data_IF_338622127937
#
_entry.id   IF_338622127937
#
_cell.length_a   1.000
_cell.length_b   1.000
_cell.length_c   1.000
_cell.angle_alpha   90.00
_cell.angle_beta   90.00
_cell.angle_gamma   90.00
#
_symmetry.space_group_name_H-M   'P 1'
#
loop_
_entity.id
_entity.type
_entity.pdbx_description
1 polymer ?
#
# COMPACT_ATOMS: atom_id res chain seq x y z
N UNK A 1 -2.99 46.01 15.51
CA UNK A 1 -3.31 45.38 14.06
C UNK A 1 -2.81 44.06 14.40
N UNK A 2 -1.56 43.46 14.52
CA UNK A 2 -1.09 42.08 14.33
C UNK A 2 -1.69 40.92 15.24
N UNK A 3 -1.54 41.65 16.40
CA UNK A 3 -2.22 40.46 17.95
C UNK A 3 -3.77 40.44 17.39
N UNK A 4 -4.63 41.52 16.64
CA UNK A 4 -5.87 41.73 16.84
C UNK A 4 -5.93 40.38 15.52
N UNK A 5 -5.39 40.46 14.21
CA UNK A 5 -5.54 39.50 13.29
C UNK A 5 -4.94 37.96 13.66
N UNK A 6 -4.08 38.39 14.65
CA UNK A 6 -3.63 36.74 15.20
C UNK A 6 -4.79 35.90 15.82
N UNK A 7 -5.50 36.76 16.90
CA UNK A 7 -6.74 36.23 17.69
C UNK A 7 -7.78 36.03 17.08
N UNK A 8 -8.24 36.89 15.83
CA UNK A 8 -9.64 36.73 15.13
C UNK A 8 -9.45 35.49 14.19
N UNK A 9 -7.84 35.22 14.15
CA UNK A 9 -7.55 34.46 13.19
C UNK A 9 -7.89 32.72 13.92
N UNK A 10 -7.31 32.84 15.59
CA UNK A 10 -7.59 31.71 16.53
C UNK A 10 -9.00 31.55 16.51
N UNK A 11 -9.58 32.43 16.69
CA UNK A 11 -11.27 32.40 16.65
C UNK A 11 -12.00 31.99 15.91
N UNK A 12 -11.71 32.10 14.69
CA UNK A 12 -11.81 31.48 13.48
C UNK A 12 -11.29 30.13 13.41
N UNK A 13 -10.86 29.60 13.57
CA UNK A 13 -9.91 28.27 13.61
C UNK A 13 -10.67 27.53 14.45
N UNK A 14 -11.01 28.31 15.44
CA UNK A 14 -11.91 26.97 16.42
C UNK A 14 -13.48 27.49 16.20
N UNK A 15 -13.66 27.80 15.55
CA UNK A 15 -15.05 28.00 15.24
C UNK A 15 -15.18 26.79 13.87
N UNK A 16 -14.02 26.60 13.13
CA UNK A 16 -13.89 25.43 12.35
C UNK A 16 -14.23 24.02 13.13
N UNK A 17 -13.64 23.81 13.94
CA UNK A 17 -14.03 22.67 14.62
C UNK A 17 -15.08 22.40 15.56
N UNK A 18 -15.99 23.59 15.82
CA UNK A 18 -17.48 24.02 16.50
C UNK A 18 -18.54 23.43 15.55
N UNK A 19 -18.24 23.91 14.21
CA UNK A 19 -19.25 23.06 13.13
C UNK A 19 -20.18 22.03 13.10
N UNK A 20 -21.41 22.41 13.13
CA UNK A 20 -21.76 21.15 13.62
C UNK A 20 -21.60 19.53 13.25
N UNK A 21 -21.91 19.38 11.94
CA UNK A 21 -21.11 18.50 11.17
C UNK A 21 -20.03 17.31 11.27
N UNK A 22 -18.90 18.31 11.68
CA UNK A 22 -17.97 17.91 12.59
C UNK A 22 -18.15 17.53 13.92
N UNK A 23 -18.11 18.14 14.69
CA UNK A 23 -19.16 17.80 16.38
C UNK A 23 -20.09 16.04 15.82
N UNK A 24 -21.01 15.88 14.91
CA UNK A 24 -21.57 14.85 14.62
C UNK A 24 -20.64 13.59 14.11
N UNK A 25 -19.86 13.79 13.49
CA UNK A 25 -18.81 12.76 12.92
C UNK A 25 -18.11 12.42 14.22
N UNK A 26 -17.21 13.40 14.99
CA UNK A 26 -16.72 12.99 16.08
C UNK A 26 -17.97 12.33 16.80
N UNK A 27 -19.18 12.65 17.31
CA UNK A 27 -19.69 11.85 17.87
C UNK A 27 -19.99 10.16 17.57
N UNK A 28 -20.17 10.43 16.16
CA UNK A 28 -20.41 9.18 15.41
C UNK A 28 -19.17 7.98 15.48
N UNK A 29 -18.28 8.51 15.41
CA UNK A 29 -16.70 8.15 15.27
C UNK A 29 -16.50 7.28 17.06
N UNK A 30 -16.67 8.43 17.51
CA UNK A 30 -17.03 7.90 18.95
C UNK A 30 -17.53 7.15 19.57
N UNK A 31 -18.90 6.63 19.65
CA UNK A 31 -19.76 5.78 19.36
C UNK A 31 -19.40 5.27 18.50
N UNK A 32 -19.42 4.40 17.41
CA UNK A 32 -18.34 3.26 17.21
C UNK A 32 -17.16 2.85 17.75
N UNK A 33 -16.06 4.01 18.18
CA UNK A 33 -15.34 2.74 19.26
C UNK A 33 -15.34 2.72 20.01
N UNK A 34 -16.45 3.03 20.90
CA UNK A 34 -17.29 2.28 22.51
C UNK A 34 -18.15 1.36 21.75
N UNK A 35 -18.68 1.65 20.81
CA UNK A 35 -19.13 0.10 20.55
C UNK A 35 -18.53 -1.06 19.58
N UNK A 36 -17.62 -0.69 19.65
CA UNK A 36 -16.28 -1.96 19.09
C UNK A 36 -16.02 -2.52 20.24
N UNK A 37 -15.30 -1.72 21.24
CA UNK A 37 -14.79 -1.87 22.43
C UNK A 37 -16.03 -3.06 23.51
N UNK A 38 -17.08 -2.39 23.63
CA UNK A 38 -18.10 -3.31 24.20
C UNK A 38 -18.93 -4.15 24.06
N UNK A 39 -19.39 -4.30 22.39
CA UNK A 39 -19.97 -4.90 21.51
C UNK A 39 -19.77 -6.08 21.12
N UNK A 40 -17.96 -5.90 20.74
CA UNK A 40 -17.30 -7.01 20.27
C UNK A 40 -17.07 -8.13 21.24
N UNK A 41 -16.35 -9.23 20.52
CA UNK A 41 -16.12 -10.45 21.46
C UNK A 41 -14.49 -10.35 21.37
N UNK A 42 -13.78 -9.93 22.50
CA UNK A 42 -12.27 -10.30 22.68
C UNK A 42 -11.75 -10.79 23.05
N UNK A 43 -12.56 -12.33 23.42
CA UNK A 43 -11.85 -13.45 23.98
C UNK A 43 -10.75 -14.25 23.27
N UNK A 44 -10.61 -14.04 21.97
CA UNK A 44 -9.99 -14.42 21.11
C UNK A 44 -8.58 -13.67 21.13
N UNK A 45 -8.51 -12.33 21.59
CA UNK A 45 -7.19 -11.78 21.19
C UNK A 45 -6.28 -12.47 22.05
N UNK A 46 -6.31 -12.67 23.14
CA UNK A 46 -4.91 -13.61 23.88
C UNK A 46 -4.57 -14.39 23.45
N UNK A 47 -5.40 -15.38 22.70
CA UNK A 47 -5.13 -16.77 21.92
C UNK A 47 -4.40 -16.51 20.65
N UNK A 48 -4.69 -14.99 19.96
CA UNK A 48 -4.35 -15.24 18.78
C UNK A 48 -3.19 -13.65 18.58
N UNK A 49 -3.21 -12.84 19.57
CA UNK A 49 -1.91 -11.78 19.79
C UNK A 49 -0.75 -11.85 19.12
N UNK A 50 -0.24 -13.73 19.53
CA UNK A 50 1.21 -13.45 18.61
C UNK A 50 0.66 -13.57 17.22
N UNK A 51 0.12 -14.33 16.82
CA UNK A 51 -0.20 -14.20 15.36
C UNK A 51 -0.16 -13.07 14.64
N UNK A 52 -1.09 -12.07 15.57
CA UNK A 52 -0.69 -10.72 14.88
C UNK A 52 0.30 -9.85 15.03
N UNK A 53 0.68 -10.08 15.87
CA UNK A 53 2.13 -9.19 16.02
C UNK A 53 2.53 -10.05 14.80
N UNK A 54 2.67 -10.90 14.66
CA UNK A 54 3.45 -11.64 13.33
C UNK A 54 2.92 -11.50 12.05
N UNK A 55 1.96 -10.86 11.65
CA UNK A 55 1.20 -10.27 10.46
C UNK A 55 1.41 -8.84 10.25
N UNK A 56 1.27 -8.08 11.57
CA UNK A 56 1.82 -6.46 11.92
C UNK A 56 3.00 -6.50 10.89
N UNK A 57 4.14 -7.29 11.73
CA UNK A 57 5.65 -7.41 11.40
C UNK A 57 6.20 -7.99 9.45
N UNK A 58 5.05 -8.48 9.32
CA UNK A 58 4.93 -9.09 8.27
C UNK A 58 5.10 -7.95 6.94
N UNK A 59 3.55 -7.24 7.46
CA UNK A 59 3.31 -6.17 6.62
C UNK A 59 4.57 -4.81 6.72
N UNK A 60 4.90 -4.82 8.12
CA UNK A 60 5.64 -3.91 7.96
C UNK A 60 6.84 -3.51 6.89
N UNK A 61 7.17 -4.91 7.33
CA UNK A 61 8.71 -5.56 6.77
C UNK A 61 8.50 -5.92 4.77
N UNK A 62 7.51 -6.37 3.95
CA UNK A 62 7.06 -5.85 3.24
C UNK A 62 6.66 -4.87 2.60
N UNK A 63 6.31 -4.21 3.36
CA UNK A 63 6.18 -2.26 3.15
C UNK A 63 7.53 -1.63 3.02
N UNK A 64 8.37 -1.70 3.88
CA UNK A 64 9.81 -1.40 3.46
C UNK A 64 10.08 -2.05 2.60
N UNK A 65 10.59 -3.04 2.61
CA UNK A 65 10.85 -3.81 1.01
C UNK A 65 10.77 -3.52 -0.29
N UNK A 66 9.13 -3.29 -0.38
CA UNK A 66 8.37 -3.09 -1.46
C UNK A 66 8.90 -1.13 -1.88
N UNK A 67 8.92 -0.26 -0.50
CA UNK A 67 8.84 0.72 -0.63
C UNK A 67 10.52 0.94 -1.39
N UNK A 68 11.24 0.36 -1.00
CA UNK A 68 12.68 0.40 -1.17
C UNK A 68 12.91 0.24 -3.07
N UNK A 69 12.85 -1.16 -2.79
CA UNK A 69 12.35 -1.57 -4.13
C UNK A 69 11.83 -0.53 -5.53
N UNK A 70 10.73 -0.38 -5.08
CA UNK A 70 9.59 1.01 -5.77
C UNK A 70 10.17 2.16 -6.03
N UNK A 71 10.81 2.69 -5.32
CA UNK A 71 11.91 3.81 -4.76
C UNK A 71 12.65 4.16 -6.11
N UNK A 72 13.76 3.08 -5.40
CA UNK A 72 15.29 2.70 -6.44
C UNK A 72 14.66 2.36 -8.24
N UNK A 73 13.39 2.31 -8.09
CA UNK A 73 12.91 1.80 -9.81
C UNK A 73 12.33 3.43 -10.20
N UNK A 74 11.40 3.98 -8.90
CA UNK A 74 10.98 5.23 -9.67
C UNK A 74 11.93 6.43 -9.89
N UNK A 75 12.96 6.86 -9.43
CA UNK A 75 14.06 7.40 -9.42
C UNK A 75 14.48 7.54 -10.93
N UNK A 76 15.17 6.70 -11.08
CA UNK A 76 15.74 6.38 -12.52
C UNK A 76 14.88 6.80 -13.38
N UNK A 77 13.52 5.70 -13.58
CA UNK A 77 12.60 6.07 -14.44
C UNK A 77 11.89 7.66 -14.42
N UNK A 78 12.01 8.00 -13.09
CA UNK A 78 11.19 9.71 -13.26
C UNK A 78 12.37 10.44 -13.80
N UNK A 79 13.64 10.48 -13.84
CA UNK A 79 15.03 11.29 -14.30
C UNK A 79 14.63 10.97 -15.99
N UNK A 80 14.52 9.81 -16.32
CA UNK A 80 14.94 9.28 -17.74
C UNK A 80 13.55 9.57 -18.43
N UNK A 81 12.05 10.05 -17.62
CA UNK A 81 11.07 10.70 -18.72
C UNK A 81 11.53 12.47 -18.21
N UNK A 82 11.91 12.82 -17.51
CA UNK A 82 12.36 14.22 -17.58
C UNK A 82 13.21 14.57 -18.12
N UNK A 83 14.32 14.24 -18.36
CA UNK A 83 15.47 14.67 -18.60
C UNK A 83 16.30 13.94 -20.33
N UNK A 84 15.81 12.16 -19.54
CA UNK A 84 16.08 11.38 -20.94
C UNK A 84 16.24 11.59 -22.41
N UNK A 85 17.24 11.24 -23.29
CA UNK A 85 17.07 11.36 -24.53
C UNK A 85 15.11 10.40 -25.00
N UNK A 86 14.92 10.58 -26.22
CA UNK A 86 13.60 10.00 -26.58
C UNK A 86 13.38 8.02 -26.62
N UNK A 87 14.78 7.54 -26.25
CA UNK A 87 14.90 6.12 -26.44
C UNK A 87 15.23 5.75 -25.07
N UNK A 88 15.28 6.51 -23.89
CA UNK A 88 15.25 6.35 -22.69
C UNK A 88 13.69 6.89 -22.36
N UNK A 89 13.45 8.14 -22.44
CA UNK A 89 11.71 8.64 -22.18
C UNK A 89 11.13 7.96 -22.40
N UNK A 90 10.56 7.38 -23.94
CA UNK A 90 9.88 6.18 -24.68
C UNK A 90 9.53 5.17 -23.70
N UNK A 91 10.26 4.20 -23.23
CA UNK A 91 10.12 2.96 -22.62
C UNK A 91 9.58 3.39 -21.22
N UNK A 92 10.59 3.83 -20.40
CA UNK A 92 10.09 4.77 -19.17
C UNK A 92 8.55 4.86 -19.18
N UNK A 93 8.21 5.71 -19.85
CA UNK A 93 6.68 6.35 -19.81
C UNK A 93 6.20 5.37 -20.27
N UNK A 94 6.15 4.31 -20.64
CA UNK A 94 5.09 3.41 -21.70
C UNK A 94 5.22 2.11 -20.21
N UNK A 95 6.50 1.60 -19.52
CA UNK A 95 6.21 1.27 -18.63
C UNK A 95 4.94 1.58 -17.30
N UNK A 96 5.57 3.50 -16.99
CA UNK A 96 4.79 3.86 -16.02
C UNK A 96 2.95 3.87 -16.40
N UNK A 97 3.00 4.14 -17.50
CA UNK A 97 1.73 4.32 -18.00
C UNK A 97 0.77 2.75 -17.90
N UNK A 98 1.56 1.70 -18.25
CA UNK A 98 0.94 0.14 -17.85
C UNK A 98 0.60 -0.29 -16.38
N UNK A 99 1.96 0.28 -15.76
CA UNK A 99 1.78 0.65 -14.53
C UNK A 99 0.88 0.45 -13.67
N UNK A 100 0.67 2.10 -14.31
CA UNK A 100 -0.17 2.99 -13.31
C UNK A 100 -1.98 2.81 -14.28
N UNK A 101 -1.96 2.31 -14.75
CA UNK A 101 -3.11 1.82 -16.16
C UNK A 101 -3.55 0.77 -15.44
N UNK A 102 -3.11 -0.05 -15.10
CA UNK A 102 -3.79 -1.78 -15.06
C UNK A 102 -4.17 -1.40 -13.43
N UNK A 103 -5.01 -2.46 -12.58
CA UNK A 103 -5.33 -2.68 -11.63
C UNK A 103 -4.01 -3.68 -10.99
N UNK A 104 -3.76 -2.96 -9.46
CA UNK A 104 -3.12 -3.78 -8.87
C UNK A 104 -3.29 -5.11 -8.52
N UNK A 105 -4.90 -5.50 -8.27
CA UNK A 105 -5.45 -6.69 -8.27
C UNK A 105 -4.89 -7.74 -8.80
N UNK A 106 -5.25 -6.93 -10.39
CA UNK A 106 -4.89 -7.84 -11.99
C UNK A 106 -3.17 -8.18 -11.89
N UNK A 107 -2.68 -7.20 -11.67
CA UNK A 107 -0.90 -7.32 -11.77
C UNK A 107 -1.12 -8.22 -11.04
N UNK A 108 -1.19 -8.64 -9.47
CA UNK A 108 -0.80 -9.90 -8.59
C UNK A 108 -1.88 -10.76 -8.83
N UNK A 109 -2.87 -10.84 -9.74
CA UNK A 109 -3.56 -12.49 -10.17
C UNK A 109 -2.62 -12.79 -11.43
N UNK A 110 -1.54 -11.69 -12.20
CA UNK A 110 -1.13 -12.45 -12.86
C UNK A 110 0.03 -13.04 -12.95
N UNK A 111 0.93 -12.62 -12.28
CA UNK A 111 2.16 -12.90 -11.36
C UNK A 111 1.87 -14.07 -10.39
N UNK A 112 0.90 -14.11 -10.03
CA UNK A 112 0.46 -15.39 -9.17
C UNK A 112 -0.23 -16.60 -9.82
N UNK A 113 -0.98 -16.16 -10.90
CA UNK A 113 -2.06 -18.01 -11.90
C UNK A 113 -1.22 -17.53 -13.08
N UNK A 114 -0.72 -16.51 -13.35
CA UNK A 114 -0.22 -16.41 -15.00
C UNK A 114 0.94 -16.90 -14.82
N UNK A 115 1.62 -16.89 -14.26
CA UNK A 115 3.25 -17.18 -14.30
C UNK A 115 3.67 -18.55 -14.02
N UNK A 116 2.53 -19.33 -12.81
CA UNK A 116 2.42 -20.32 -12.88
C UNK A 116 1.52 -21.09 -13.60
N UNK A 117 0.71 -20.66 -14.70
CA UNK A 117 0.25 -21.96 -16.31
C UNK A 117 1.10 -22.02 -16.85
N UNK A 118 1.63 -20.46 -16.97
CA UNK A 118 2.57 -20.38 -18.03
C UNK A 118 3.80 -20.67 -18.24
N UNK A 119 4.20 -20.85 -16.93
CA UNK A 119 6.04 -21.52 -16.98
C UNK A 119 6.13 -22.41 -17.13
N UNK A 120 5.02 -23.58 -16.74
CA UNK A 120 5.47 -25.43 -16.90
C UNK A 120 5.06 -25.36 -18.39
N UNK A 121 4.96 -24.80 -19.28
CA UNK A 121 4.85 -25.13 -20.53
C UNK A 121 5.98 -25.16 -21.82
N UNK A 122 7.04 -24.82 -20.85
CA UNK A 122 8.09 -24.43 -21.74
C UNK A 122 9.42 -25.61 -20.78
N UNK A 123 9.70 -26.12 -21.22
CA UNK A 123 10.61 -27.06 -20.73
C UNK A 123 12.13 -27.18 -19.95
N UNK A 124 12.99 -25.79 -20.87
CA UNK A 124 13.88 -24.95 -20.05
C UNK A 124 13.94 -24.45 -19.06
N UNK A 125 12.74 -23.31 -18.95
CA UNK A 125 12.28 -23.06 -17.34
C UNK A 125 12.17 -24.20 -16.34
N UNK A 126 11.43 -25.30 -16.79
CA UNK A 126 10.69 -26.43 -15.97
C UNK A 126 12.35 -27.02 -15.21
N UNK A 127 13.41 -26.98 -16.05
CA UNK A 127 14.44 -27.60 -15.62
C UNK A 127 15.36 -26.79 -15.18
N UNK A 128 15.09 -25.63 -15.01
CA UNK A 128 16.24 -24.55 -14.43
C UNK A 128 16.22 -24.71 -12.97
N UNK A 129 17.49 -23.77 -12.62
CA UNK A 129 17.61 -23.82 -10.88
C UNK A 129 16.20 -23.11 -10.20
N UNK A 130 15.73 -22.08 -11.28
CA UNK A 130 14.87 -21.24 -10.77
C UNK A 130 13.41 -21.68 -10.31
N UNK A 131 13.28 -22.75 -11.21
CA UNK A 131 12.03 -23.73 -10.87
C UNK A 131 11.21 -23.64 -9.73
N UNK A 132 12.18 -24.16 -8.50
CA UNK A 132 11.54 -24.36 -7.23
C UNK A 132 11.15 -23.44 -6.73
N UNK A 133 11.63 -22.17 -7.02
CA UNK A 133 11.21 -20.79 -6.78
C UNK A 133 9.84 -20.26 -7.68
N UNK A 134 10.12 -20.07 -8.94
CA UNK A 134 9.02 -20.02 -10.16
C UNK A 134 7.59 -20.47 -10.00
N UNK A 135 7.58 -22.24 -9.08
CA UNK A 135 6.17 -22.57 -8.80
C UNK A 135 5.57 -22.30 -7.69
N UNK A 136 6.61 -21.54 -7.06
CA UNK A 136 5.76 -21.06 -5.85
C UNK A 136 5.37 -19.57 -5.35
N UNK A 137 4.10 -19.60 -4.71
CA UNK A 137 3.58 -18.06 -4.38
C UNK A 137 4.53 -17.45 -3.30
N UNK A 138 5.06 -18.41 -2.51
CA UNK A 138 5.56 -18.00 -1.31
C UNK A 138 6.35 -19.00 -0.72
N UNK A 139 7.86 -18.80 -1.12
CA UNK A 139 8.28 -20.06 -0.60
C UNK A 139 9.09 -20.20 0.80
N UNK A 140 8.41 -19.20 1.82
CA UNK A 140 8.69 -19.39 3.29
C UNK A 140 7.52 -19.89 4.24
N UNK A 141 6.78 -20.76 3.69
CA UNK A 141 5.81 -21.37 4.18
C UNK A 141 6.08 -22.85 4.57
#
# INVERSE_FOLDING_TARGET
MAVEATIVNVAARASLWLQPHRIVLVLIGLALVLAAAFFMRWDWLPQYYEMALVGIWRTLWILAVTCILGFTLAVPLGLAQAAGPFWLAAPAKTFCTVIRGTPLLLQLWLLYYGLGSLFPQYPWIRESWMWPYLRQAWPYG
#
